data_IF_752880588617
#
_entry.id   IF_752880588617
#
_cell.length_a   1.000
_cell.length_b   1.000
_cell.length_c   1.000
_cell.angle_alpha   90.00
_cell.angle_beta   90.00
_cell.angle_gamma   90.00
#
_symmetry.space_group_name_H-M   'P 1'
#
loop_
_entity.id
_entity.type
_entity.pdbx_description
1 polymer ?
#
# COMPACT_ATOMS: atom_id res chain seq x y z
N UNK A 1 -9.13 10.86 82.61
CA UNK A 1 -9.94 11.41 83.14
C UNK A 1 -11.10 10.98 81.94
N UNK A 2 -12.02 10.52 81.80
CA UNK A 2 -13.55 10.56 81.53
C UNK A 2 -13.28 10.94 80.13
N UNK A 3 -14.10 9.35 78.98
CA UNK A 3 -14.53 9.63 77.86
C UNK A 3 -16.02 9.87 77.30
N UNK A 4 -15.96 10.70 76.03
CA UNK A 4 -17.60 10.52 75.56
C UNK A 4 -17.12 11.04 73.95
N UNK A 5 -16.79 9.87 73.20
CA UNK A 5 -18.10 9.29 72.07
C UNK A 5 -18.34 10.72 71.08
N UNK A 6 -18.99 10.68 69.37
CA UNK A 6 -19.33 8.96 68.72
C UNK A 6 -18.61 9.16 67.63
N UNK A 7 -18.98 8.42 66.93
CA UNK A 7 -19.21 7.96 65.30
C UNK A 7 -19.39 9.58 64.20
N UNK A 8 -19.12 9.36 62.81
CA UNK A 8 -19.78 8.51 61.99
C UNK A 8 -19.12 7.91 60.96
N UNK A 9 -19.11 6.67 60.55
CA UNK A 9 -19.01 5.57 59.59
C UNK A 9 -19.18 6.28 58.25
N UNK A 10 -18.44 5.56 56.70
CA UNK A 10 -19.06 5.41 55.88
C UNK A 10 -18.82 6.74 55.50
N UNK A 11 -18.25 7.06 53.44
CA UNK A 11 -18.47 6.09 52.76
C UNK A 11 -17.24 5.91 51.90
N UNK A 12 -16.82 4.65 51.46
CA UNK A 12 -16.07 3.67 50.79
C UNK A 12 -16.90 4.00 49.18
N UNK A 13 -16.19 4.56 48.02
CA UNK A 13 -16.52 4.42 46.80
C UNK A 13 -16.74 5.99 46.27
N UNK A 14 -15.55 6.35 45.79
CA UNK A 14 -15.30 7.29 44.38
C UNK A 14 -15.46 6.49 43.56
N UNK A 15 -16.23 6.28 43.10
CA UNK A 15 -16.39 5.23 41.28
C UNK A 15 -15.39 5.73 40.54
N UNK A 16 -14.42 4.97 39.90
CA UNK A 16 -13.70 5.34 39.15
C UNK A 16 -14.20 4.45 37.77
N UNK A 17 -14.95 5.32 37.18
CA UNK A 17 -16.06 4.99 36.50
C UNK A 17 -16.55 5.50 35.45
N UNK A 18 -15.93 6.31 34.31
CA UNK A 18 -15.91 7.05 33.06
C UNK A 18 -14.72 7.24 32.56
N UNK A 19 -14.09 6.48 32.13
CA UNK A 19 -12.41 6.42 31.15
C UNK A 19 -12.05 5.25 30.33
N UNK A 20 -12.77 4.27 30.11
CA UNK A 20 -12.49 3.17 29.30
C UNK A 20 -12.68 3.94 27.82
N UNK A 21 -12.14 4.65 27.56
CA UNK A 21 -12.30 5.00 25.90
C UNK A 21 -10.91 4.23 25.58
N UNK A 22 -12.06 3.73 25.09
CA UNK A 22 -11.29 2.01 23.94
C UNK A 22 -10.74 2.95 22.37
N UNK A 23 -9.35 2.92 23.03
CA UNK A 23 -8.36 3.93 22.04
C UNK A 23 -8.83 2.38 20.82
N UNK A 24 -9.60 2.86 20.22
CA UNK A 24 -9.28 1.55 19.04
C UNK A 24 -7.97 1.52 18.41
N UNK A 25 -7.26 0.16 18.07
CA UNK A 25 -5.99 0.51 18.13
C UNK A 25 -5.81 1.14 17.21
N UNK A 26 -4.67 2.01 17.33
CA UNK A 26 -3.82 3.06 15.89
C UNK A 26 -3.29 2.09 15.55
N UNK A 27 -3.74 1.55 14.06
CA UNK A 27 -2.87 0.39 13.43
C UNK A 27 -2.43 1.94 12.57
N UNK A 28 -0.55 2.01 12.73
CA UNK A 28 -0.08 2.88 12.01
C UNK A 28 0.22 2.43 10.44
N UNK A 29 -0.10 2.69 9.84
CA UNK A 29 -0.23 1.80 8.13
C UNK A 29 1.07 1.76 7.81
N UNK A 30 1.64 0.65 7.80
CA UNK A 30 3.56 0.13 7.89
C UNK A 30 3.18 1.03 6.39
N UNK A 31 4.06 2.32 6.16
CA UNK A 31 4.28 2.40 4.59
C UNK A 31 5.49 1.62 4.25
N UNK A 32 5.53 1.13 2.80
CA UNK A 32 6.79 0.35 2.74
C UNK A 32 7.61 0.59 0.94
N UNK A 33 7.67 0.08 0.46
CA UNK A 33 8.53 0.25 -0.84
C UNK A 33 8.40 -1.71 -1.96
N UNK A 34 7.68 -0.74 -2.28
CA UNK A 34 7.88 -2.29 -3.80
C UNK A 34 8.12 -2.33 -4.80
N UNK A 35 9.03 -3.01 -6.17
CA UNK A 35 9.18 -2.74 -6.77
C UNK A 35 7.82 -3.16 -8.04
N UNK A 36 7.17 -2.21 -8.58
CA UNK A 36 6.48 -2.34 -9.95
C UNK A 36 7.37 -2.56 -11.13
N UNK A 37 6.77 -3.73 -11.50
CA UNK A 37 7.20 -4.14 -13.11
C UNK A 37 6.35 -4.48 -14.38
N UNK A 38 6.37 -4.12 -15.54
CA UNK A 38 5.68 -4.03 -16.66
C UNK A 38 6.03 -5.24 -17.51
N UNK A 39 6.15 -6.32 -17.26
CA UNK A 39 7.13 -7.06 -18.04
C UNK A 39 6.08 -7.55 -19.52
N UNK A 40 6.76 -7.57 -20.69
CA UNK A 40 5.70 -7.71 -22.08
C UNK A 40 4.68 -9.22 -21.75
N UNK A 41 4.64 -10.53 -21.14
CA UNK A 41 4.37 -11.49 -20.90
C UNK A 41 3.14 -11.29 -20.08
N UNK A 42 2.61 -10.60 -19.58
CA UNK A 42 1.65 -9.80 -18.86
C UNK A 42 0.40 -8.75 -19.80
N UNK A 43 1.23 -8.28 -21.12
CA UNK A 43 0.48 -7.83 -22.51
C UNK A 43 0.67 -6.55 -22.58
N UNK A 44 2.02 -5.55 -21.79
CA UNK A 44 2.23 -4.53 -21.40
C UNK A 44 2.51 -3.99 -23.13
N UNK A 45 3.49 -5.01 -23.99
CA UNK A 45 3.48 -4.63 -25.32
C UNK A 45 3.15 -5.74 -26.34
N UNK A 46 1.85 -5.58 -26.76
CA UNK A 46 1.06 -6.31 -27.50
C UNK A 46 1.23 -6.40 -29.04
N UNK A 47 2.04 -5.47 -29.76
CA UNK A 47 2.48 -5.04 -30.60
C UNK A 47 3.86 -5.80 -30.88
N UNK A 48 4.63 -6.41 -29.88
CA UNK A 48 5.84 -6.92 -29.66
C UNK A 48 6.69 -5.69 -29.21
N UNK A 49 8.31 -5.53 -29.12
CA UNK A 49 9.22 -4.96 -28.42
C UNK A 49 9.30 -5.11 -26.20
N UNK A 50 9.72 -3.91 -26.55
CA UNK A 50 9.94 -4.36 -24.80
C UNK A 50 9.51 -3.24 -24.32
N UNK A 51 8.80 -2.91 -22.68
CA UNK A 51 8.79 -1.79 -21.90
C UNK A 51 10.17 -0.86 -21.87
N UNK A 52 10.54 0.32 -22.21
CA UNK A 52 11.83 1.46 -21.79
C UNK A 52 11.01 2.26 -20.81
N UNK A 53 10.05 2.81 -21.20
CA UNK A 53 9.60 3.98 -20.04
C UNK A 53 7.98 3.31 -19.42
N UNK A 54 7.81 3.68 -18.49
CA UNK A 54 6.45 3.48 -17.66
C UNK A 54 6.04 4.33 -16.65
N UNK A 55 5.06 4.59 -16.79
CA UNK A 55 4.34 5.60 -15.94
C UNK A 55 3.40 4.59 -14.85
N UNK A 56 3.22 4.44 -13.22
CA UNK A 56 2.92 4.33 -12.31
C UNK A 56 2.63 5.11 -11.34
N UNK A 57 0.91 5.00 -11.19
CA UNK A 57 0.53 5.12 -9.45
C UNK A 57 -0.09 3.94 -8.60
N UNK A 58 0.46 4.23 -7.53
CA UNK A 58 -0.01 3.11 -6.52
C UNK A 58 -0.91 3.68 -5.46
N UNK A 59 -2.32 3.49 -5.30
CA UNK A 59 -3.46 4.27 -4.56
C UNK A 59 -3.00 5.58 -4.99
N UNK A 60 -3.00 6.41 -4.29
CA UNK A 60 -3.23 8.33 -4.73
C UNK A 60 -1.88 8.63 -4.96
N UNK A 61 -0.85 7.47 -5.04
CA UNK A 61 0.76 8.35 -5.23
C UNK A 61 1.35 8.03 -6.30
N UNK A 62 1.66 9.08 -6.90
CA UNK A 62 2.55 9.06 -8.59
C UNK A 62 3.76 8.63 -7.84
N UNK A 63 4.36 7.54 -8.76
CA UNK A 63 5.68 6.79 -8.48
C UNK A 63 6.44 7.31 -9.60
N UNK A 64 6.56 8.25 -10.33
CA UNK A 64 7.26 8.72 -11.60
C UNK A 64 6.78 8.21 -12.40
N UNK A 65 7.36 8.39 -13.90
CA UNK A 65 7.69 7.84 -15.05
C UNK A 65 9.32 7.18 -15.12
N UNK A 66 9.53 6.47 -15.11
CA UNK A 66 10.67 5.81 -15.15
C UNK A 66 11.17 5.28 -16.74
N UNK A 67 12.48 6.00 -16.72
CA UNK A 67 13.18 6.04 -18.36
C UNK A 67 14.51 5.12 -18.56
N UNK A 68 14.24 3.94 -19.55
CA UNK A 68 15.42 2.86 -19.70
C UNK A 68 15.25 1.53 -19.04
N UNK A 69 13.69 1.33 -18.23
CA UNK A 69 13.65 -0.29 -17.68
C UNK A 69 12.09 0.04 -17.98
N UNK A 70 11.79 -1.70 -17.39
CA UNK A 70 10.45 -2.13 -17.02
C UNK A 70 10.29 -2.02 -15.64
N UNK A 71 10.36 -1.10 -14.60
CA UNK A 71 10.33 -1.61 -13.51
C UNK A 71 10.11 -0.25 -12.82
N UNK A 72 9.63 0.38 -11.66
CA UNK A 72 9.75 1.24 -10.74
C UNK A 72 9.67 1.36 -9.01
N UNK A 73 10.04 1.82 -8.08
CA UNK A 73 10.55 1.22 -6.71
C UNK A 73 9.52 2.15 -6.16
N UNK A 74 8.29 1.42 -6.05
CA UNK A 74 6.61 2.75 -5.37
C UNK A 74 6.64 2.69 -4.15
N UNK A 75 6.38 3.56 -3.81
CA UNK A 75 5.93 4.09 -1.87
C UNK A 75 4.36 2.81 -2.16
N UNK A 76 4.06 1.82 -1.29
CA UNK A 76 3.48 1.10 -0.98
C UNK A 76 2.77 1.30 0.46
N UNK A 77 1.52 1.15 0.99
CA UNK A 77 0.96 0.59 2.17
C UNK A 77 0.94 -0.78 2.68
N UNK A 78 1.87 -0.85 3.11
CA UNK A 78 1.90 -2.77 4.07
C UNK A 78 0.54 -2.90 4.89
N UNK A 79 -0.01 -4.39 4.19
CA UNK A 79 -0.75 -5.27 5.11
C UNK A 79 -2.18 -4.29 4.35
N UNK A 80 -1.70 -3.94 3.17
CA UNK A 80 -3.57 -3.11 2.48
C UNK A 80 -3.49 -3.06 1.51
N UNK A 81 -4.82 -3.32 0.92
CA UNK A 81 -5.22 -3.28 -0.82
C UNK A 81 -4.90 -2.09 -1.53
N UNK A 82 -3.68 -2.41 -2.47
CA UNK A 82 -3.57 -0.78 -3.06
C UNK A 82 -3.74 -1.15 -4.19
N UNK A 83 -5.01 -0.06 -4.92
CA UNK A 83 -4.41 -0.16 -6.91
C UNK A 83 -3.19 0.37 -7.36
N UNK A 84 -2.83 -0.66 -8.15
CA UNK A 84 -1.86 0.00 -9.28
C UNK A 84 -2.27 0.13 -10.05
N UNK A 85 -2.35 1.48 -11.06
CA UNK A 85 -2.63 2.08 -12.50
C UNK A 85 -1.32 1.92 -13.05
N UNK A 86 -1.09 1.63 -13.93
CA UNK A 86 0.09 1.40 -14.56
C UNK A 86 0.16 1.72 -16.42
N UNK A 87 1.01 2.15 -16.91
CA UNK A 87 0.90 2.26 -18.49
C UNK A 87 2.44 2.28 -18.50
N UNK A 88 2.94 1.37 -20.58
CA UNK A 88 3.92 1.71 -20.78
C UNK A 88 4.32 1.71 -21.89
N UNK A 89 5.54 2.56 -22.42
CA UNK A 89 5.52 2.81 -23.47
C UNK A 89 6.72 1.96 -24.04
N UNK A 90 6.11 1.11 -25.16
CA UNK A 90 6.70 -0.15 -25.86
C UNK A 90 7.69 0.46 -27.00
N UNK A 91 8.69 -0.29 -27.02
CA UNK A 91 10.21 0.00 -27.68
C UNK A 91 10.54 -1.04 -28.73
N UNK A 92 10.02 -0.68 -30.06
CA UNK A 92 10.35 -1.84 -31.42
C UNK A 92 11.36 -1.72 -32.25
N UNK A 93 12.19 -1.90 -31.93
CA UNK A 93 13.41 -1.08 -33.02
C UNK A 93 13.38 0.71 -33.00
N UNK A 94 13.11 1.11 -34.27
CA UNK A 94 12.98 2.33 -34.00
C UNK A 94 11.65 2.78 -33.60
N UNK A 95 10.38 2.07 -33.65
CA UNK A 95 8.93 2.69 -33.38
C UNK A 95 8.93 2.48 -32.20
N UNK A 96 8.13 3.61 -31.46
CA UNK A 96 7.73 3.62 -30.06
C UNK A 96 6.03 3.62 -29.86
N UNK A 97 5.03 3.08 -29.11
CA UNK A 97 3.95 3.04 -29.03
C UNK A 97 3.66 3.16 -27.64
N UNK A 98 2.47 3.94 -27.42
CA UNK A 98 1.63 3.36 -25.71
C UNK A 98 0.72 1.76 -25.36
N UNK A 99 1.73 1.23 -24.90
CA UNK A 99 1.08 0.16 -24.63
C UNK A 99 -0.36 -0.15 -23.51
N UNK A 100 -1.38 -1.15 -23.72
CA UNK A 100 -2.55 -0.79 -22.91
C UNK A 100 -2.18 -0.94 -21.38
N UNK A 101 -3.12 0.20 -21.12
CA UNK A 101 -3.37 1.21 -19.69
C UNK A 101 -3.71 -0.18 -18.91
N UNK A 102 -3.29 -0.28 -17.76
CA UNK A 102 -3.58 -1.67 -17.01
C UNK A 102 -4.39 -0.83 -15.18
N UNK A 103 -5.18 -1.67 -14.38
CA UNK A 103 -5.54 -1.08 -13.56
C UNK A 103 -5.29 -2.74 -12.26
N UNK A 104 -4.92 -2.57 -11.92
CA UNK A 104 -4.53 -4.15 -11.06
C UNK A 104 -4.63 -3.77 -9.26
N UNK A 105 -5.26 -4.61 -8.73
CA UNK A 105 -4.85 -4.52 -6.87
C UNK A 105 -3.74 -5.21 -6.35
N UNK A 106 -2.90 -4.66 -5.77
CA UNK A 106 -1.98 -5.71 -4.66
C UNK A 106 -2.40 -5.38 -3.34
N UNK A 107 -1.77 -6.62 -2.50
CA UNK A 107 -1.66 -6.41 -1.50
C UNK A 107 -0.19 -6.55 -0.57
N UNK A 108 0.80 -5.59 -0.32
CA UNK A 108 1.97 -5.42 -0.13
C UNK A 108 2.27 -6.06 1.02
N UNK A 109 3.25 -6.58 1.06
CA UNK A 109 3.68 -7.41 2.84
C UNK A 109 5.47 -6.78 2.87
N UNK A 110 5.49 -6.97 4.02
CA UNK A 110 7.23 -7.14 4.09
C UNK A 110 8.26 -7.76 2.97
N UNK A 111 7.48 -8.90 3.10
CA UNK A 111 8.11 -9.83 1.77
C UNK A 111 7.59 -9.93 0.60
N UNK A 112 8.11 -10.04 -0.89
CA UNK A 112 7.54 -10.36 -1.80
C UNK A 112 7.67 -8.86 -2.82
N UNK A 113 8.28 -8.42 -2.56
CA UNK A 113 8.29 -6.96 -2.86
C UNK A 113 8.25 -6.66 -4.63
N UNK A 114 8.69 -7.72 -5.43
CA UNK A 114 8.02 -7.37 -6.81
C UNK A 114 6.73 -7.91 -7.38
N UNK A 115 6.07 -7.43 -7.89
CA UNK A 115 5.15 -7.33 -8.57
C UNK A 115 4.88 -6.99 -9.72
N UNK A 116 4.63 -7.95 -10.77
CA UNK A 116 4.83 -8.33 -11.99
C UNK A 116 3.01 -7.33 -12.87
N UNK A 117 2.87 -6.52 -13.11
CA UNK A 117 1.43 -5.85 -13.57
C UNK A 117 1.16 -5.88 -15.15
N UNK A 118 0.15 -5.98 -15.75
CA UNK A 118 -0.36 -6.16 -16.87
C UNK A 118 -1.69 -6.17 -16.90
N UNK A 119 -2.06 -6.24 -18.41
CA UNK A 119 -3.50 -6.32 -18.48
C UNK A 119 -4.13 -7.59 -18.31
N UNK A 120 -2.90 -8.39 -18.84
CA UNK A 120 -3.46 -10.25 -18.30
C UNK A 120 -3.42 -10.20 -16.81
N UNK A 121 -3.36 -9.56 -15.90
CA UNK A 121 -3.61 -9.48 -14.40
C UNK A 121 -2.12 -9.08 -13.89
N UNK A 122 -2.04 -9.93 -12.63
CA UNK A 122 -1.16 -9.55 -11.67
C UNK A 122 -0.35 -10.65 -11.03
N UNK A 123 1.17 -10.71 -11.01
CA UNK A 123 1.77 -11.59 -10.40
C UNK A 123 2.96 -11.46 -9.02
N UNK A 124 3.62 -11.60 -8.21
CA UNK A 124 4.06 -11.33 -7.37
C UNK A 124 5.13 -13.00 -6.47
N UNK A 125 6.35 -12.61 -5.62
CA UNK A 125 7.04 -13.25 -5.64
C UNK A 125 6.70 -13.34 -4.22
#
# INVERSE_FOLDING_TARGET
MRVKAAFVSALFGVLAAAGAVTAAPASAASSGWDYISLPTWLGNCPGGGSVQYLQVMVGDTWSGGDAGDDLVYAKVVIGQNQTVVAEGLCYKGTQSYWGPASSQTIHPTRSGQTWWVGPAGVSHN
#
